data_IF_646446305469
#
_entry.id   IF_646446305469
#
_cell.length_a   1.000
_cell.length_b   1.000
_cell.length_c   1.000
_cell.angle_alpha   90.00
_cell.angle_beta   90.00
_cell.angle_gamma   90.00
#
_symmetry.space_group_name_H-M   'P 1'
#
loop_
_entity.id
_entity.type
_entity.pdbx_description
1 polymer ?
#
# COMPACT_ATOMS: atom_id res chain seq x y z
N UNK A 1 -12.68 19.86 -13.98
CA UNK A 1 -12.83 19.03 -14.73
C UNK A 1 -12.43 17.63 -14.98
N UNK A 2 -12.04 17.14 -13.63
CA UNK A 2 -11.78 15.89 -13.65
C UNK A 2 -13.34 14.95 -13.36
N UNK A 3 -14.16 15.36 -12.75
CA UNK A 3 -15.80 15.34 -12.71
C UNK A 3 -16.75 14.93 -14.15
N UNK A 4 -15.60 15.75 -15.03
CA UNK A 4 -16.43 16.07 -16.29
C UNK A 4 -16.33 15.26 -17.09
N UNK A 5 -14.46 14.45 -16.85
CA UNK A 5 -14.12 13.15 -17.48
C UNK A 5 -14.62 11.83 -17.19
N UNK A 6 -15.05 11.87 -15.82
CA UNK A 6 -15.79 10.89 -15.36
C UNK A 6 -17.01 10.76 -15.55
N UNK A 7 -17.82 11.65 -16.03
CA UNK A 7 -19.08 11.69 -16.41
C UNK A 7 -19.37 11.45 -18.24
N UNK A 8 -17.92 11.98 -19.00
CA UNK A 8 -17.97 11.34 -19.91
C UNK A 8 -17.79 10.14 -20.51
N UNK A 9 -16.63 9.45 -19.32
CA UNK A 9 -15.95 7.69 -19.42
C UNK A 9 -17.65 7.23 -19.19
N UNK A 10 -18.72 7.27 -17.83
CA UNK A 10 -19.47 6.68 -17.55
C UNK A 10 -20.07 6.47 -18.86
N UNK A 11 -20.50 7.93 -19.38
CA UNK A 11 -21.79 7.87 -20.23
C UNK A 11 -21.36 7.12 -21.67
N UNK A 12 -19.58 6.72 -22.12
CA UNK A 12 -19.45 5.79 -23.11
C UNK A 12 -19.50 4.49 -22.44
N UNK A 13 -19.54 4.45 -21.12
CA UNK A 13 -19.28 2.92 -20.75
C UNK A 13 -20.80 2.34 -20.18
N UNK A 14 -22.33 3.18 -20.14
CA UNK A 14 -23.23 3.12 -19.75
C UNK A 14 -23.06 3.05 -18.31
N UNK A 15 -22.28 3.60 -17.80
CA UNK A 15 -22.13 3.13 -16.16
C UNK A 15 -23.06 4.75 -15.54
N UNK A 16 -23.46 4.15 -14.20
CA UNK A 16 -23.79 4.90 -13.28
C UNK A 16 -22.40 5.50 -12.88
N UNK A 17 -22.09 7.11 -13.06
CA UNK A 17 -20.89 8.16 -12.34
C UNK A 17 -20.46 7.74 -11.37
N UNK A 18 -21.15 7.43 -9.94
CA UNK A 18 -20.73 7.17 -8.83
C UNK A 18 -20.11 5.90 -8.45
N UNK A 19 -20.57 4.91 -9.38
CA UNK A 19 -20.67 3.50 -9.40
C UNK A 19 -19.25 3.41 -9.98
N UNK A 20 -18.75 4.16 -11.36
CA UNK A 20 -17.31 4.14 -12.03
C UNK A 20 -16.79 4.83 -10.86
N UNK A 21 -16.97 5.55 -10.30
CA UNK A 21 -15.81 6.51 -9.55
C UNK A 21 -15.61 5.31 -7.90
N UNK A 22 -16.66 4.40 -7.38
CA UNK A 22 -16.37 3.88 -6.10
C UNK A 22 -15.36 2.57 -6.92
N UNK A 23 -15.62 2.22 -8.50
CA UNK A 23 -14.92 0.87 -8.40
C UNK A 23 -13.72 1.24 -8.84
N UNK A 24 -13.19 2.42 -9.54
CA UNK A 24 -12.04 3.01 -10.18
C UNK A 24 -11.26 3.17 -9.10
N UNK A 25 -11.84 3.58 -7.75
CA UNK A 25 -10.95 4.21 -6.17
C UNK A 25 -10.46 2.60 -5.65
N UNK A 26 -11.65 1.82 -5.46
CA UNK A 26 -11.17 0.42 -5.31
C UNK A 26 -10.08 -0.28 -5.52
N UNK A 27 -10.24 0.16 -7.58
CA UNK A 27 -9.38 -0.51 -7.87
C UNK A 27 -7.73 -0.19 -8.22
N UNK A 28 -7.68 0.54 -7.64
CA UNK A 28 -6.83 1.95 -7.70
C UNK A 28 -5.83 1.26 -6.34
N UNK A 29 -6.66 1.20 -5.03
CA UNK A 29 -6.17 0.89 -4.06
C UNK A 29 -5.94 -0.08 -3.66
N UNK A 30 -6.82 -1.44 -4.59
CA UNK A 30 -6.34 -2.65 -4.21
C UNK A 30 -4.96 -3.04 -4.72
N UNK A 31 -4.48 -2.01 -6.10
CA UNK A 31 -3.76 -2.64 -6.87
C UNK A 31 -2.62 -2.16 -6.13
N UNK A 32 -2.79 -1.23 -5.68
CA UNK A 32 -1.88 -0.30 -4.77
C UNK A 32 -1.08 -1.04 -3.21
N UNK A 33 -2.15 -1.80 -3.00
CA UNK A 33 -1.84 -2.68 -1.89
C UNK A 33 -1.19 -3.91 -2.17
N UNK A 34 -1.30 -4.44 -2.86
CA UNK A 34 -0.70 -5.78 -3.59
C UNK A 34 0.53 -5.14 -4.13
N UNK A 35 0.96 -4.35 -4.59
CA UNK A 35 2.20 -3.78 -5.07
C UNK A 35 2.96 -3.49 -3.73
N UNK A 36 2.89 -2.70 -2.82
CA UNK A 36 3.45 -2.70 -1.50
C UNK A 36 3.30 -3.61 -0.82
N UNK A 37 2.54 -4.80 -0.45
CA UNK A 37 2.79 -6.16 0.15
C UNK A 37 3.36 -6.97 -0.70
N UNK A 38 3.53 -6.81 -1.73
CA UNK A 38 5.05 -7.46 -2.13
C UNK A 38 6.23 -6.81 -1.91
N UNK A 39 6.31 -5.49 -2.22
CA UNK A 39 7.77 -5.11 -1.62
C UNK A 39 7.85 -5.38 -0.49
N UNK A 40 6.94 -5.41 0.78
CA UNK A 40 7.16 -5.68 2.16
C UNK A 40 7.76 -7.34 2.30
N UNK A 41 6.90 -8.38 1.86
CA UNK A 41 7.60 -9.61 1.84
C UNK A 41 8.26 -9.85 1.19
N UNK A 42 9.34 -9.09 0.16
CA UNK A 42 11.17 -9.06 -0.20
C UNK A 42 11.50 -8.78 1.08
N UNK A 43 11.25 -7.52 1.35
CA UNK A 43 12.04 -7.27 2.68
C UNK A 43 12.07 -7.86 3.60
N UNK A 44 10.92 -8.46 4.31
CA UNK A 44 10.82 -9.50 5.26
C UNK A 44 11.48 -10.56 5.22
N UNK A 45 11.16 -11.31 3.90
CA UNK A 45 12.12 -12.35 3.46
C UNK A 45 13.24 -12.55 3.43
N UNK A 46 14.43 -11.03 2.69
CA UNK A 46 15.49 -11.13 3.26
C UNK A 46 16.39 -11.25 4.42
N UNK A 47 15.53 -10.25 5.21
CA UNK A 47 16.18 -10.41 6.93
C UNK A 47 15.48 -11.24 7.09
N UNK A 48 14.58 -12.34 7.32
CA UNK A 48 13.76 -13.59 8.15
C UNK A 48 13.08 -12.78 9.29
N UNK A 49 12.16 -11.64 8.64
CA UNK A 49 11.71 -11.00 9.58
C UNK A 49 10.45 -10.92 9.08
N UNK A 50 9.87 -10.35 10.56
CA UNK A 50 8.04 -10.78 10.13
C UNK A 50 7.50 -9.48 10.06
N UNK A 51 8.26 -7.76 10.87
CA UNK A 51 8.22 -6.68 10.51
C UNK A 51 9.20 -5.98 10.94
N UNK A 52 9.11 -4.73 10.96
CA UNK A 52 9.70 -3.84 10.87
C UNK A 52 10.40 -3.58 12.48
N UNK A 53 9.89 -3.98 13.94
CA UNK A 53 9.69 -3.97 14.86
C UNK A 53 10.65 -5.31 15.07
N UNK A 54 10.70 -6.08 14.30
CA UNK A 54 11.61 -7.72 14.37
C UNK A 54 12.89 -7.45 13.78
N UNK A 55 13.47 -6.19 13.12
CA UNK A 55 14.42 -5.57 12.48
C UNK A 55 15.08 -4.71 12.76
N UNK A 56 14.52 -3.77 14.11
CA UNK A 56 14.68 -3.16 15.04
C UNK A 56 15.33 -3.79 15.70
N UNK A 57 15.03 -4.83 16.34
CA UNK A 57 15.16 -5.79 17.52
C UNK A 57 16.04 -6.22 16.76
N UNK A 58 16.39 -7.20 15.83
CA UNK A 58 17.98 -7.38 15.37
C UNK A 58 19.21 -6.62 15.15
N UNK A 59 18.66 -5.22 15.27
CA UNK A 59 20.10 -3.93 14.91
C UNK A 59 20.04 -4.03 16.55
N UNK A 60 19.05 -4.00 17.87
CA UNK A 60 19.35 -3.07 18.83
C UNK A 60 20.48 -4.71 19.34
N UNK A 61 20.28 -5.82 19.31
CA UNK A 61 20.87 -7.36 19.73
C UNK A 61 22.58 -7.35 18.99
N UNK A 62 22.10 -6.72 17.87
CA UNK A 62 23.77 -6.13 17.03
C UNK A 62 24.55 -7.59 16.43
N UNK A 63 22.44 -8.30 15.74
CA UNK A 63 23.15 -9.46 14.79
C UNK A 63 23.32 -9.08 13.56
N UNK A 64 22.98 -7.67 13.26
CA UNK A 64 22.82 -6.97 11.77
C UNK A 64 23.58 -5.66 12.37
N UNK A 65 24.12 -4.71 11.23
CA UNK A 65 24.88 -4.25 11.51
C UNK A 65 24.03 -2.75 10.58
N UNK A 66 23.81 -1.49 11.00
CA UNK A 66 23.12 -0.33 10.75
C UNK A 66 23.31 -0.11 9.34
N UNK A 67 24.54 0.06 8.94
CA UNK A 67 24.90 0.24 7.41
C UNK A 67 24.39 -0.77 6.66
N UNK A 68 24.68 -1.55 7.10
CA UNK A 68 23.79 -2.76 6.19
C UNK A 68 22.39 -2.87 5.57
N UNK A 69 21.66 -2.26 6.99
CA UNK A 69 20.20 -2.69 6.79
C UNK A 69 19.49 -1.35 6.42
N UNK A 70 20.43 0.16 6.99
CA UNK A 70 19.30 1.19 6.65
C UNK A 70 18.28 1.52 5.83
N UNK A 71 19.20 1.18 4.18
CA UNK A 71 18.23 1.20 3.51
C UNK A 71 16.59 0.25 3.50
N UNK A 72 16.64 -0.89 3.36
CA UNK A 72 15.91 -1.27 4.19
C UNK A 72 15.03 -1.05 5.21
N UNK A 73 15.59 -0.87 5.88
CA UNK A 73 14.98 -0.15 7.49
C UNK A 73 14.24 0.83 6.96
N UNK A 74 14.47 1.96 6.16
CA UNK A 74 13.79 3.40 6.11
C UNK A 74 12.61 2.68 4.79
N UNK A 75 12.79 1.85 4.17
CA UNK A 75 12.13 1.50 2.79
C UNK A 75 10.84 0.11 3.81
N UNK A 76 11.23 -0.59 4.48
CA UNK A 76 10.27 -1.15 5.22
C UNK A 76 9.46 -0.75 6.03
N UNK A 77 9.78 0.49 7.05
CA UNK A 77 9.25 1.80 7.51
C UNK A 77 8.03 2.34 6.63
N UNK A 78 8.43 2.86 5.92
CA UNK A 78 7.99 3.17 5.11
C UNK A 78 6.81 2.43 4.48
N UNK A 79 6.75 1.47 3.58
CA UNK A 79 6.17 0.48 3.35
C UNK A 79 4.63 -0.11 4.48
N UNK A 80 5.44 -0.28 5.09
CA UNK A 80 4.45 -0.59 6.50
C UNK A 80 3.11 0.42 6.98
N UNK A 81 3.85 1.81 7.12
CA UNK A 81 2.99 3.27 7.03
C UNK A 81 2.19 3.18 6.18
N UNK A 82 2.87 3.14 4.62
CA UNK A 82 2.23 3.29 3.40
C UNK A 82 0.76 2.38 3.50
N UNK A 83 0.91 0.96 3.72
CA UNK A 83 0.06 -0.28 3.43
C UNK A 83 -1.24 0.17 4.57
N UNK A 84 -0.65 0.88 5.95
CA UNK A 84 -2.06 1.14 7.17
C UNK A 84 -2.79 2.00 6.70
N UNK A 85 -2.01 3.65 6.03
CA UNK A 85 -3.00 4.34 5.32
C UNK A 85 -3.87 4.16 3.87
N UNK A 86 -3.11 2.86 3.19
CA UNK A 86 -4.23 2.21 1.75
C UNK A 86 -5.71 1.44 2.57
N UNK A 87 -5.07 0.72 3.74
CA UNK A 87 -5.75 -0.22 4.68
C UNK A 87 -6.94 0.86 5.13
N UNK A 88 -6.81 1.70 5.85
CA UNK A 88 -7.63 2.97 6.45
C UNK A 88 -8.42 3.57 5.35
N UNK A 89 -7.96 3.57 4.18
CA UNK A 89 -8.61 4.39 3.39
C UNK A 89 -9.64 3.52 2.38
N UNK A 90 -9.21 2.44 2.22
CA UNK A 90 -10.21 1.31 2.02
C UNK A 90 -11.56 0.99 2.91
N UNK A 91 -11.44 1.40 4.23
CA UNK A 91 -12.15 1.06 5.07
C UNK A 91 -13.34 2.75 4.62
N UNK A 92 -12.85 3.80 4.31
CA UNK A 92 -14.03 4.40 3.58
C UNK A 92 -14.95 4.32 2.55
N UNK A 93 -14.43 3.16 2.19
CA UNK A 93 -15.40 3.27 0.92
C UNK A 93 -16.66 2.74 0.82
N UNK A 94 -17.68 3.10 0.52
CA UNK A 94 -18.98 2.76 0.68
C UNK A 94 -19.00 1.15 0.46
N UNK A 95 -19.87 0.54 1.24
CA UNK A 95 -20.43 -1.03 1.65
C UNK A 95 -21.31 -1.09 0.66
N UNK A 96 -21.18 -2.05 -0.74
CA UNK A 96 -22.58 -2.66 -1.41
C UNK A 96 -22.53 -3.64 -1.41
#
# INVERSE_FOLDING_TARGET
MIMEVIDEVAGALKMDRDVLARVSIKAFLERELRRIEAEIFEIRTKHGVRSIFELDDKLKKGEVREEDILDDFQELDYLESRRDEILAAMKSLPQQ
#
